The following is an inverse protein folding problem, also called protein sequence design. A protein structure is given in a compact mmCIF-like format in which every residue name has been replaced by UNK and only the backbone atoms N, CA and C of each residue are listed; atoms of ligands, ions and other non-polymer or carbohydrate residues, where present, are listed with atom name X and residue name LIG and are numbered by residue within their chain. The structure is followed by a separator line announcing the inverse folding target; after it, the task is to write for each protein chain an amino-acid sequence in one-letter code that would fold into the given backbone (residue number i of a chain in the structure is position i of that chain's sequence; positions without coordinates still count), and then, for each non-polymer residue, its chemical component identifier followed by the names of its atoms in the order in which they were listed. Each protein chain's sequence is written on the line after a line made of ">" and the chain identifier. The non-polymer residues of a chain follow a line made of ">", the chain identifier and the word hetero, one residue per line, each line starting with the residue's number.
data_IF_317962904127
#
_entry.id   IF_317962904127
#
_cell.length_a   1.000
_cell.length_b   1.000
_cell.length_c   1.000
_cell.angle_alpha   90.00
_cell.angle_beta   90.00
_cell.angle_gamma   90.00
#
_symmetry.space_group_name_H-M   'P 1'
#
loop_
_entity.id
_entity.type
_entity.pdbx_description
1 polymer ?
#
# COMPACT_ATOMS: atom_id res chain seq x y z
N UNK A 1 -48.13 -27.51 38.73
CA UNK A 1 -47.98 -26.22 38.61
C UNK A 1 -46.27 -25.51 38.73
N UNK A 2 -45.64 -26.44 38.92
CA UNK A 2 -44.08 -26.01 38.38
C UNK A 2 -43.65 -26.12 36.95
N UNK A 3 -43.93 -27.17 36.76
CA UNK A 3 -43.83 -27.40 34.88
C UNK A 3 -44.13 -26.48 34.01
N UNK A 4 -45.80 -25.44 34.54
CA UNK A 4 -46.37 -24.56 34.13
C UNK A 4 -44.73 -23.22 34.22
N UNK A 5 -44.56 -23.01 35.44
CA UNK A 5 -43.26 -22.06 36.00
C UNK A 5 -42.05 -22.20 35.19
N UNK A 6 -41.85 -23.36 35.13
CA UNK A 6 -40.27 -24.09 34.51
C UNK A 6 -40.30 -23.79 33.19
N UNK A 7 -41.71 -23.27 32.20
CA UNK A 7 -41.74 -23.26 31.05
C UNK A 7 -41.83 -21.81 30.53
N UNK A 8 -42.56 -21.37 31.16
CA UNK A 8 -43.04 -19.67 31.59
C UNK A 8 -41.06 -19.38 31.69
N UNK A 9 -40.15 -19.74 32.80
CA UNK A 9 -38.74 -18.83 33.14
C UNK A 9 -37.75 -19.29 31.89
N UNK A 10 -38.00 -20.40 30.87
CA UNK A 10 -36.99 -20.75 30.11
C UNK A 10 -37.33 -19.66 28.95
N UNK A 11 -39.10 -19.00 28.99
CA UNK A 11 -39.59 -18.76 28.08
C UNK A 11 -38.95 -17.36 27.71
N UNK A 12 -38.91 -16.85 28.96
CA UNK A 12 -38.50 -15.38 29.92
C UNK A 12 -36.59 -15.40 29.60
N UNK A 13 -35.67 -16.51 29.65
CA UNK A 13 -34.67 -16.61 29.47
C UNK A 13 -33.89 -16.49 28.51
N UNK A 14 -34.90 -16.88 27.56
CA UNK A 14 -34.77 -17.08 26.12
C UNK A 14 -34.93 -15.67 25.51
N UNK A 15 -35.96 -14.80 25.67
CA UNK A 15 -36.37 -13.55 25.42
C UNK A 15 -35.13 -12.70 25.53
N UNK A 16 -34.92 -12.54 27.15
CA UNK A 16 -33.97 -11.56 27.62
C UNK A 16 -32.42 -12.05 26.85
N UNK A 17 -31.99 -13.22 26.59
CA UNK A 17 -31.60 -13.55 25.46
C UNK A 17 -30.99 -12.98 24.03
N UNK A 18 -32.34 -12.76 23.58
CA UNK A 18 -33.08 -12.96 21.88
C UNK A 18 -32.80 -11.38 22.38
N UNK A 19 -33.63 -10.46 23.25
CA UNK A 19 -33.13 -8.68 23.39
C UNK A 19 -31.49 -8.26 23.97
N UNK A 20 -31.35 -8.89 24.50
CA UNK A 20 -29.64 -8.51 24.53
C UNK A 20 -28.71 -9.21 23.10
N UNK A 21 -29.29 -10.18 22.30
CA UNK A 21 -28.31 -9.84 21.04
C UNK A 21 -28.71 -9.15 20.14
N UNK A 22 -30.70 -8.55 20.40
CA UNK A 22 -30.94 -7.48 19.09
C UNK A 22 -30.37 -6.06 19.28
N UNK A 23 -30.34 -5.66 21.14
CA UNK A 23 -29.28 -4.29 21.51
C UNK A 23 -28.21 -4.38 21.14
N UNK A 24 -27.42 -5.90 21.18
CA UNK A 24 -25.80 -5.43 20.69
C UNK A 24 -25.94 -5.13 19.28
N UNK A 25 -26.49 -6.41 18.13
CA UNK A 25 -26.82 -6.12 16.82
C UNK A 25 -27.12 -4.33 16.66
N UNK A 26 -27.89 -3.93 17.20
CA UNK A 26 -28.38 -2.38 17.29
C UNK A 26 -27.07 -1.62 17.11
N UNK A 27 -26.56 -1.75 18.31
CA UNK A 27 -25.54 -0.83 18.49
C UNK A 27 -23.92 -1.25 17.36
N UNK A 28 -23.95 -2.14 17.17
CA UNK A 28 -23.19 -2.58 15.79
C UNK A 28 -23.14 -1.76 14.86
N UNK A 29 -24.86 -2.11 14.16
CA UNK A 29 -25.16 -1.08 12.90
C UNK A 29 -25.14 0.27 13.06
N UNK A 30 -25.59 1.01 14.32
CA UNK A 30 -25.30 2.34 15.01
C UNK A 30 -24.12 2.47 14.66
N UNK A 31 -23.34 1.77 15.44
CA UNK A 31 -21.63 2.33 15.22
C UNK A 31 -20.86 2.57 13.94
N UNK A 32 -21.36 1.02 13.06
CA UNK A 32 -21.53 1.30 11.69
C UNK A 32 -21.61 2.18 10.79
N UNK A 33 -23.04 2.98 11.24
CA UNK A 33 -23.71 4.16 10.11
C UNK A 33 -22.99 5.22 10.90
N UNK A 34 -22.93 5.48 11.97
CA UNK A 34 -22.11 6.41 12.35
C UNK A 34 -20.45 6.79 11.38
N UNK A 35 -19.66 5.37 11.65
CA UNK A 35 -18.60 5.37 11.06
C UNK A 35 -18.56 6.09 9.57
N UNK A 36 -19.66 5.42 8.94
CA UNK A 36 -20.08 5.09 7.62
C UNK A 36 -20.18 7.29 7.51
N UNK A 37 -20.81 7.70 8.07
CA UNK A 37 -20.99 9.15 8.35
C UNK A 37 -20.05 9.87 8.30
N UNK A 38 -19.14 9.41 9.44
CA UNK A 38 -17.67 10.32 9.16
C UNK A 38 -16.81 9.91 8.12
N UNK A 39 -16.52 9.17 7.41
CA UNK A 39 -16.08 8.27 6.13
C UNK A 39 -17.08 8.94 5.44
N UNK A 40 -18.20 9.01 5.08
CA UNK A 40 -18.93 9.96 3.63
C UNK A 40 -18.66 11.18 4.17
N UNK A 41 -18.54 11.79 5.00
CA UNK A 41 -18.27 13.31 5.40
C UNK A 41 -16.73 13.85 4.80
N UNK A 42 -15.88 12.81 5.89
CA UNK A 42 -14.17 13.31 5.10
C UNK A 42 -13.65 12.70 3.99
N UNK A 43 -14.56 12.02 3.49
CA UNK A 43 -14.25 11.76 1.39
C UNK A 43 -15.62 13.04 0.73
N UNK A 44 -16.64 13.14 0.88
CA UNK A 44 -17.46 14.44 1.08
C UNK A 44 -16.73 16.06 1.30
N UNK A 45 -16.28 15.65 1.77
CA UNK A 45 -15.38 16.86 2.46
C UNK A 45 -14.32 17.62 1.13
N UNK A 46 -13.49 16.69 0.54
CA UNK A 46 -12.63 16.52 -0.65
C UNK A 46 -13.85 17.65 -1.86
N UNK A 47 -14.90 16.90 -2.19
CA UNK A 47 -15.93 17.56 -3.07
C UNK A 47 -16.60 18.78 -2.42
N UNK A 48 -16.49 18.80 -1.25
CA UNK A 48 -17.48 20.31 -0.82
C UNK A 48 -16.57 21.61 -0.47
N UNK A 49 -15.07 21.04 -0.41
CA UNK A 49 -14.34 22.48 0.18
C UNK A 49 -12.96 22.67 -1.02
N UNK A 50 -13.18 21.58 -1.95
CA UNK A 50 -12.35 21.61 -3.11
C UNK A 50 -10.42 20.99 -2.41
N UNK A 51 -10.28 21.22 -1.12
CA UNK A 51 -9.19 21.22 -0.29
C UNK A 51 -9.30 19.53 -0.30
N UNK A 52 -8.20 18.85 -0.65
CA UNK A 52 -7.62 17.31 -0.56
C UNK A 52 -7.28 17.40 1.20
N UNK A 53 -8.16 16.45 1.54
CA UNK A 53 -8.06 15.71 2.92
C UNK A 53 -6.93 15.16 2.78
N UNK A 54 -5.79 15.32 3.98
CA UNK A 54 -4.84 15.36 4.36
C UNK A 54 -4.77 13.69 4.85
N UNK A 55 -3.70 13.08 3.80
CA UNK A 55 -3.86 11.35 3.66
C UNK A 55 -2.65 11.22 4.99
N UNK A 56 -3.58 10.55 6.03
CA UNK A 56 -2.27 9.95 7.05
C UNK A 56 -1.14 8.55 6.27
N UNK A 57 -1.96 8.04 5.34
CA UNK A 57 -0.84 7.44 4.76
C UNK A 57 0.44 8.49 4.05
N UNK A 58 1.13 8.71 4.58
CA UNK A 58 2.88 9.20 3.33
C UNK A 58 2.31 8.92 2.10
N UNK A 59 2.45 10.11 1.39
CA UNK A 59 2.58 9.56 0.14
C UNK A 59 3.47 8.79 -0.44
N UNK A 60 3.71 7.73 -0.51
CA UNK A 60 4.29 6.86 -1.19
C UNK A 60 3.98 7.41 -2.92
N UNK A 61 4.80 8.51 -3.45
CA UNK A 61 4.87 8.43 -4.71
C UNK A 61 5.55 7.12 -5.53
N UNK A 62 4.27 6.39 -6.07
CA UNK A 62 5.06 5.40 -6.85
C UNK A 62 6.58 5.32 -7.34
N UNK A 63 6.43 6.69 -8.02
CA UNK A 63 7.53 7.15 -8.89
C UNK A 63 8.78 7.13 -8.18
N UNK A 64 8.96 7.87 -6.93
CA UNK A 64 10.02 7.78 -6.26
C UNK A 64 10.15 6.56 -5.32
N UNK A 65 9.78 5.76 -5.34
CA UNK A 65 9.64 4.30 -4.27
C UNK A 65 10.80 3.49 -5.21
N UNK A 66 10.58 3.37 -6.81
CA UNK A 66 11.25 2.78 -7.68
C UNK A 66 12.75 3.63 -7.63
N UNK A 67 13.00 4.80 -7.89
CA UNK A 67 13.96 5.47 -7.99
C UNK A 67 15.34 5.16 -6.97
N UNK A 68 14.42 5.47 -5.76
CA UNK A 68 15.75 5.45 -4.75
C UNK A 68 16.10 4.03 -4.17
N UNK A 69 15.68 2.76 -5.11
CA UNK A 69 15.91 1.60 -4.55
C UNK A 69 17.04 1.08 -6.43
N UNK A 70 16.96 1.63 -7.13
CA UNK A 70 17.57 1.46 -7.97
C UNK A 70 18.67 2.25 -7.92
N UNK A 71 18.74 3.37 -7.70
CA UNK A 71 19.91 4.15 -6.96
C UNK A 71 20.64 3.67 -6.04
N UNK A 72 20.39 3.09 -5.22
CA UNK A 72 20.83 2.66 -3.96
C UNK A 72 21.82 0.80 -4.39
N UNK A 73 20.82 0.27 -5.52
CA UNK A 73 21.88 -0.65 -5.79
C UNK A 73 22.79 -0.16 -6.86
N UNK A 74 22.36 0.79 -7.98
CA UNK A 74 23.25 1.55 -8.43
C UNK A 74 24.92 2.00 -7.99
N UNK A 75 24.61 2.09 -6.72
CA UNK A 75 25.55 2.93 -5.64
C UNK A 75 26.36 1.73 -5.09
N UNK A 76 25.44 0.71 -4.87
CA UNK A 76 26.34 -0.75 -4.62
C UNK A 76 27.03 -1.17 -5.17
N UNK A 77 26.58 -1.38 -6.31
CA UNK A 77 27.21 -2.24 -7.52
C UNK A 77 28.74 -1.66 -8.08
N UNK A 78 28.58 -0.05 -8.12
CA UNK A 78 29.42 0.43 -8.26
C UNK A 78 30.66 0.38 -6.90
N UNK A 79 30.22 0.77 -6.03
CA UNK A 79 31.22 0.52 -4.81
C UNK A 79 31.61 -1.06 -4.92
N UNK A 80 30.92 -2.01 -5.14
CA UNK A 80 31.59 -3.42 -5.41
C UNK A 80 32.29 -3.20 -6.93
N UNK A 81 31.86 -2.65 -7.90
CA UNK A 81 33.14 -2.97 -9.18
C UNK A 81 33.91 -1.56 -8.54
N UNK A 82 34.38 -0.98 -7.74
CA UNK A 82 35.22 -0.05 -7.43
C UNK A 82 36.40 -1.11 -6.63
N UNK A 83 36.15 -1.87 -6.06
CA UNK A 83 37.53 -2.81 -5.37
C UNK A 83 37.83 -3.63 -6.66
N UNK A 84 38.91 -3.08 -7.34
CA UNK A 84 39.73 -3.87 -7.74
C UNK A 84 40.83 -4.35 -6.76
N UNK A 85 41.86 -4.97 -6.36
CA UNK A 85 43.08 -5.19 -5.89
C UNK A 85 43.80 -4.17 -6.30
N UNK A 86 44.64 -3.40 -6.55
CA UNK A 86 45.38 -2.79 -6.70
C UNK A 86 46.54 -2.72 -5.66
N UNK A 87 47.49 -3.88 -6.38
CA UNK A 87 49.32 -3.36 -6.64
C UNK A 87 49.23 -2.65 -7.97
N UNK A 88 50.14 -1.93 -7.53
CA UNK A 88 50.91 -0.91 -8.95
C UNK A 88 50.14 0.35 -9.35
N UNK A 89 50.57 1.19 -9.29
CA UNK A 89 50.20 2.57 -10.51
C UNK A 89 51.21 2.72 -11.70
N UNK A 90 51.40 3.42 -12.31
CA UNK A 90 50.27 5.13 -12.26
C UNK A 90 49.81 5.38 -13.50
N UNK A 91 48.74 6.35 -13.67
CA UNK A 91 48.98 7.43 -14.53
C UNK A 91 48.50 7.14 -16.19
N UNK A 92 47.28 6.32 -16.46
CA UNK A 92 47.22 7.40 -18.15
C UNK A 92 45.93 6.70 -18.49
N UNK A 93 44.79 7.47 -18.97
CA UNK A 93 43.67 7.08 -19.49
C UNK A 93 42.59 6.83 -18.91
N UNK A 94 42.32 7.87 -18.12
CA UNK A 94 41.14 8.62 -17.58
C UNK A 94 40.00 9.30 -18.23
N UNK A 95 40.08 9.70 -20.12
CA UNK A 95 39.22 10.01 -20.60
C UNK A 95 38.70 9.06 -21.63
N UNK A 96 38.64 7.90 -21.62
CA UNK A 96 38.00 7.06 -21.96
C UNK A 96 36.43 6.65 -21.74
N UNK A 97 35.98 6.40 -20.21
CA UNK A 97 35.19 5.64 -19.57
C UNK A 97 34.00 6.38 -19.59
N UNK A 98 33.37 7.57 -20.45
CA UNK A 98 32.26 7.97 -20.37
C UNK A 98 31.32 7.29 -21.54
N UNK A 99 30.53 6.13 -21.30
CA UNK A 99 29.63 6.20 -22.53
C UNK A 99 29.85 5.06 -23.66
N UNK A 100 30.77 3.73 -23.72
CA UNK A 100 30.32 3.04 -24.35
C UNK A 100 29.14 2.52 -24.64
N UNK A 101 28.80 2.43 -25.67
CA UNK A 101 27.50 1.02 -26.50
C UNK A 101 28.07 0.00 -25.61
N UNK A 102 27.03 -0.35 -25.47
CA UNK A 102 27.09 -2.40 -25.54
C UNK A 102 27.41 -3.02 -26.56
N UNK A 103 28.17 -4.01 -26.68
CA UNK A 103 28.64 -4.70 -28.24
C UNK A 103 27.30 -5.29 -28.10
N UNK A 104 26.68 -4.80 -30.09
CA UNK A 104 25.15 -5.37 -29.90
C UNK A 104 23.95 -4.57 -29.86
N UNK A 105 24.03 -3.47 -28.56
CA UNK A 105 22.69 -2.22 -28.70
C UNK A 105 22.41 -1.78 -30.13
N UNK A 106 22.97 -1.80 -30.77
CA UNK A 106 22.86 -1.38 -32.45
C UNK A 106 21.94 -2.46 -33.17
N UNK A 107 21.70 -3.87 -33.02
CA UNK A 107 20.99 -4.51 -33.28
C UNK A 107 19.29 -4.33 -33.07
N UNK A 108 19.46 -3.56 -32.22
CA UNK A 108 17.92 -3.44 -31.65
C UNK A 108 16.66 -2.82 -32.17
N UNK A 109 16.37 -3.67 -33.52
CA UNK A 109 15.89 -3.30 -34.41
C UNK A 109 14.23 -2.79 -33.37
N UNK A 110 13.93 -1.48 -33.58
CA UNK A 110 12.27 -1.23 -33.19
C UNK A 110 11.27 -2.30 -32.86
N UNK A 111 10.61 -2.35 -31.48
CA UNK A 111 9.25 -3.42 -31.10
C UNK A 111 8.46 -2.72 -30.92
N UNK A 112 7.39 -2.99 -31.89
CA UNK A 112 6.09 -2.32 -31.78
C UNK A 112 5.20 -3.03 -30.94
N UNK A 113 4.60 -2.10 -30.08
CA UNK A 113 3.77 -2.31 -29.06
C UNK A 113 2.53 -3.42 -29.34
N UNK A 114 2.26 -4.62 -28.65
CA UNK A 114 1.24 -5.30 -29.21
C UNK A 114 0.10 -4.49 -28.82
N UNK A 115 -1.29 -4.55 -29.39
CA UNK A 115 -2.03 -4.11 -28.98
C UNK A 115 -3.07 -5.20 -28.56
N UNK A 116 -3.63 -4.77 -26.94
CA UNK A 116 -4.33 -5.81 -25.84
C UNK A 116 -5.85 -6.08 -26.44
N UNK A 117 -6.49 -6.80 -27.04
CA UNK A 117 -7.83 -7.03 -27.05
C UNK A 117 -8.85 -7.22 -26.06
#
# INVERSE_FOLDING_TARGET
>A
MNEFVAGVLRLVLRVVVVAMGVVLFLSLVAAVMVLALVWALRAGWARLTGKPVTPWVMRMDPRTGFGTVFRSTERWTTARRASPAADAAPEESAASRRGGVLPGAQDVTDVVPREVR
#
